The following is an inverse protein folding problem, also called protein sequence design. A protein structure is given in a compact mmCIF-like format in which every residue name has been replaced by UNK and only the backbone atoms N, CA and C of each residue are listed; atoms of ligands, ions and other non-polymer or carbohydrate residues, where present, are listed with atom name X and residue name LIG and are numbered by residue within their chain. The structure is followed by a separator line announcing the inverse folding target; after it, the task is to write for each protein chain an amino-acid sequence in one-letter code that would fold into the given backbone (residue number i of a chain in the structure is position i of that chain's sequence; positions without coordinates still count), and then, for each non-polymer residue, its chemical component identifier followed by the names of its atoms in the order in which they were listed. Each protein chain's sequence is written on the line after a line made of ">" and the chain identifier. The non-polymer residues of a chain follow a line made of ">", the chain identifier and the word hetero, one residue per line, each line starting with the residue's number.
data_IF_171552629073
#
_entry.id   IF_171552629073
#
_cell.length_a   1.000
_cell.length_b   1.000
_cell.length_c   1.000
_cell.angle_alpha   90.00
_cell.angle_beta   90.00
_cell.angle_gamma   90.00
#
_symmetry.space_group_name_H-M   'P 1'
#
loop_
_entity.id
_entity.type
_entity.pdbx_description
1 polymer ?
#
# COMPACT_ATOMS: atom_id res chain seq x y z
N UNK A 1 -22.66 7.30 5.20
CA UNK A 1 -21.45 6.10 4.81
C UNK A 1 -20.50 5.88 6.07
N UNK A 2 -20.47 5.12 7.45
CA UNK A 2 -19.05 4.98 8.35
C UNK A 2 -18.42 3.70 8.13
N UNK A 3 -17.16 4.51 7.74
CA UNK A 3 -16.36 3.19 7.45
C UNK A 3 -15.44 3.63 8.02
N UNK A 4 -14.91 2.47 8.62
CA UNK A 4 -14.18 1.81 9.82
C UNK A 4 -12.60 1.59 9.32
N UNK A 5 -11.33 2.41 9.44
CA UNK A 5 -9.86 1.84 9.27
C UNK A 5 -9.26 0.93 9.98
N UNK A 6 -8.96 -0.39 10.19
CA UNK A 6 -8.19 -1.06 10.74
C UNK A 6 -6.97 -1.76 10.45
N UNK A 7 -5.97 -1.23 11.77
CA UNK A 7 -4.74 -1.67 11.12
C UNK A 7 -4.77 -3.14 11.35
N UNK A 8 -3.81 -3.77 10.67
CA UNK A 8 -3.38 -5.36 10.83
C UNK A 8 -2.19 -5.76 10.66
N UNK A 9 -1.44 -6.56 11.02
CA UNK A 9 0.23 -7.24 10.45
C UNK A 9 -0.30 -8.41 9.75
N UNK A 10 0.15 -8.32 8.69
CA UNK A 10 0.36 -9.84 8.06
C UNK A 10 1.52 -10.90 8.89
N UNK A 11 0.68 -12.06 9.35
CA UNK A 11 1.64 -13.02 9.48
C UNK A 11 2.46 -13.66 8.04
N UNK A 12 3.66 -14.11 9.25
CA UNK A 12 4.76 -14.27 7.95
C UNK A 12 4.16 -16.36 8.24
N UNK A 13 3.63 -16.79 7.61
CA UNK A 13 3.42 -18.19 7.20
C UNK A 13 4.49 -19.13 6.86
N UNK A 14 5.81 -18.39 6.51
CA UNK A 14 7.02 -19.46 6.22
C UNK A 14 8.19 -19.06 6.93
N UNK A 15 8.59 -19.50 7.48
CA UNK A 15 10.36 -18.93 7.98
C UNK A 15 10.82 -19.27 6.81
N UNK A 16 11.13 -18.08 5.92
CA UNK A 16 12.55 -18.16 4.91
C UNK A 16 12.64 -16.63 5.37
N UNK A 17 14.23 -16.57 5.18
CA UNK A 17 15.16 -15.35 5.22
C UNK A 17 14.95 -14.04 4.46
N UNK A 18 14.16 -14.46 3.10
CA UNK A 18 13.87 -13.75 1.96
C UNK A 18 12.45 -13.09 2.64
N UNK A 19 11.69 -13.57 3.48
CA UNK A 19 10.49 -12.69 3.87
C UNK A 19 10.33 -11.85 4.60
N UNK A 20 9.82 -10.69 4.12
CA UNK A 20 10.40 -9.30 5.09
C UNK A 20 8.30 -8.68 5.45
N UNK A 21 8.30 -8.23 6.75
CA UNK A 21 7.38 -8.32 7.72
C UNK A 21 6.36 -7.39 6.88
N UNK A 22 4.96 -7.46 6.81
CA UNK A 22 4.56 -6.82 6.19
C UNK A 22 3.18 -6.25 7.49
N UNK A 23 2.58 -4.95 7.07
CA UNK A 23 1.29 -4.67 7.64
C UNK A 23 0.35 -3.65 7.14
N UNK A 24 -0.59 -4.00 7.13
CA UNK A 24 -1.55 -2.80 6.35
C UNK A 24 -2.82 -2.65 7.39
N UNK A 25 -4.04 -2.12 6.33
CA UNK A 25 -5.18 -1.10 6.73
C UNK A 25 -6.51 -1.88 6.22
N UNK A 26 -7.46 -2.19 6.88
CA UNK A 26 -8.31 -2.52 5.68
C UNK A 26 -9.60 -1.20 6.32
N UNK A 27 -10.47 -1.30 5.36
CA UNK A 27 -11.61 -0.27 5.20
C UNK A 27 -12.93 -1.56 5.29
N UNK A 28 -13.44 -1.53 6.51
CA UNK A 28 -14.88 -2.32 6.78
C UNK A 28 -15.81 -1.31 6.77
N UNK A 29 -16.96 -1.76 6.51
CA UNK A 29 -18.49 -0.64 5.93
C UNK A 29 -19.15 -1.78 6.84
N UNK A 30 -19.97 -1.81 7.43
CA UNK A 30 -21.40 -2.39 7.90
C UNK A 30 -20.72 -4.34 7.87
N UNK A 31 -19.73 -4.42 9.01
CA UNK A 31 -18.91 -5.66 9.17
C UNK A 31 -18.15 -6.21 7.56
N UNK A 32 -17.95 -5.59 6.98
CA UNK A 32 -17.68 -5.65 5.64
C UNK A 32 -16.22 -5.92 5.14
N UNK A 33 -15.84 -6.55 4.45
CA UNK A 33 -14.32 -5.66 4.25
C UNK A 33 -14.62 -5.23 2.81
N UNK A 34 -14.21 -3.60 2.39
CA UNK A 34 -14.48 -3.06 1.07
C UNK A 34 -13.24 -2.67 0.51
N UNK A 35 -11.83 -2.71 1.28
CA UNK A 35 -10.99 -2.05 1.09
C UNK A 35 -9.88 -2.50 1.69
N UNK A 36 -8.42 -2.03 1.04
CA UNK A 36 -7.09 -2.72 1.85
C UNK A 36 -5.98 -1.63 1.41
N UNK A 37 -4.81 -1.62 2.22
CA UNK A 37 -3.94 -1.40 1.66
C UNK A 37 -2.39 -1.92 2.65
N UNK A 38 -1.44 -1.99 2.12
CA UNK A 38 -0.37 -2.66 2.67
C UNK A 38 1.12 -2.71 2.13
N UNK A 39 1.88 -2.34 3.47
CA UNK A 39 3.32 -2.00 2.93
C UNK A 39 4.59 -3.20 3.78
N UNK A 40 5.57 -2.86 3.37
CA UNK A 40 6.53 -4.22 3.21
C UNK A 40 7.65 -3.36 3.76
N UNK A 41 8.24 -4.16 4.73
CA UNK A 41 10.00 -3.28 5.85
C UNK A 41 10.88 -4.20 4.86
N UNK A 42 11.29 -3.60 3.95
CA UNK A 42 12.73 -4.37 3.40
C UNK A 42 13.74 -3.82 4.21
N UNK A 43 14.79 -4.16 3.77
CA UNK A 43 16.32 -3.71 4.16
C UNK A 43 16.61 -2.51 4.27
N UNK A 44 17.34 -2.15 5.20
CA UNK A 44 18.24 -0.42 4.72
C UNK A 44 17.03 0.64 4.84
N UNK A 45 15.99 0.23 6.11
CA UNK A 45 15.16 1.25 6.42
C UNK A 45 14.55 1.69 5.03
N UNK A 46 14.03 0.99 4.48
CA UNK A 46 12.60 1.14 3.07
C UNK A 46 11.73 0.53 3.20
N UNK A 47 10.41 1.21 3.07
CA UNK A 47 9.35 0.73 2.93
C UNK A 47 8.80 0.77 1.85
N UNK A 48 8.15 -0.32 1.16
CA UNK A 48 7.25 -0.64 0.37
C UNK A 48 6.02 -0.52 0.52
N UNK A 49 5.67 0.36 -0.23
CA UNK A 49 4.14 0.81 -0.25
C UNK A 49 3.42 -0.41 -1.18
N UNK A 50 2.43 -1.02 -0.99
CA UNK A 50 2.16 -2.15 -1.52
C UNK A 50 0.71 -2.41 -1.84
N UNK A 51 0.35 -3.22 -2.80
CA UNK A 51 -1.81 -3.28 -3.05
C UNK A 51 -2.54 -2.18 -2.23
N UNK A 52 -2.96 -1.53 -2.64
CA UNK A 52 -4.59 -0.92 -2.40
C UNK A 52 -5.83 -1.13 -3.26
N UNK A 53 -6.61 -1.08 -2.61
CA UNK A 53 -7.95 -1.97 -3.25
C UNK A 53 -8.95 -1.46 -2.97
N UNK A 54 -9.76 -1.20 -3.41
CA UNK A 54 -11.34 -0.99 -3.11
C UNK A 54 -12.03 -1.30 -3.62
N UNK A 55 -13.23 -2.06 -3.41
CA UNK A 55 -13.75 -3.20 -4.31
C UNK A 55 -14.76 -2.12 -4.93
N UNK A 56 -15.28 -2.60 -6.49
CA UNK A 56 -15.79 -1.70 -7.01
C UNK A 56 -17.05 -1.33 -7.09
N UNK A 57 -18.33 -2.06 -6.23
CA UNK A 57 -19.10 -0.76 -5.37
C UNK A 57 -18.76 0.39 -4.62
N UNK A 58 -17.69 0.27 -4.03
CA UNK A 58 -17.39 0.62 -3.06
C UNK A 58 -16.35 2.47 -3.72
N UNK A 59 -16.26 2.50 -5.08
CA UNK A 59 -14.99 3.19 -5.72
C UNK A 59 -15.88 4.62 -5.55
N UNK A 60 -14.57 5.50 -5.70
CA UNK A 60 -15.45 6.82 -5.76
C UNK A 60 -16.07 7.69 -4.87
N UNK A 61 -15.86 6.68 -3.27
CA UNK A 61 -16.32 7.48 -2.43
C UNK A 61 -15.33 8.18 -0.89
N UNK A 62 -14.30 7.96 -1.77
CA UNK A 62 -12.89 8.58 -0.81
C UNK A 62 -12.40 7.61 0.04
N UNK A 63 -12.34 5.89 0.14
CA UNK A 63 -12.06 5.33 0.39
C UNK A 63 -10.70 5.11 0.24
N UNK A 64 -10.11 5.00 -0.94
CA UNK A 64 -8.84 5.38 -1.45
C UNK A 64 -7.98 6.11 -0.73
N UNK A 65 -8.08 7.19 -0.36
CA UNK A 65 -7.71 8.34 0.24
C UNK A 65 -7.54 8.17 1.34
N UNK A 66 -8.84 7.62 2.42
CA UNK A 66 -8.95 7.14 3.67
C UNK A 66 -7.27 6.43 4.09
N UNK A 67 -7.51 5.45 3.22
CA UNK A 67 -6.49 4.02 3.58
C UNK A 67 -5.01 4.81 3.19
N UNK A 68 -4.72 5.22 2.41
CA UNK A 68 -3.58 6.23 1.86
C UNK A 68 -3.30 7.02 3.07
N UNK A 69 -4.16 7.92 3.71
CA UNK A 69 -4.07 9.11 4.75
C UNK A 69 -3.46 7.83 5.88
N UNK A 70 -4.14 7.28 6.18
CA UNK A 70 -3.62 6.17 7.21
C UNK A 70 -2.83 5.81 6.99
N UNK A 71 -2.55 5.20 6.26
CA UNK A 71 -1.24 4.44 6.10
C UNK A 71 0.39 5.70 6.31
N UNK A 72 -0.18 6.84 5.62
CA UNK A 72 0.99 8.07 5.32
C UNK A 72 0.60 8.46 7.04
N UNK A 73 -0.13 8.75 7.75
CA UNK A 73 -0.28 9.27 9.25
C UNK A 73 0.60 8.22 9.80
N UNK A 74 0.85 7.34 9.75
CA UNK A 74 1.51 5.95 10.60
C UNK A 74 2.89 5.99 10.71
N UNK A 75 3.35 6.04 8.93
CA UNK A 75 4.65 6.20 8.58
C UNK A 75 5.36 7.75 9.12
N UNK A 76 4.48 8.47 8.94
CA UNK A 76 5.08 9.76 9.49
C UNK A 76 5.12 9.78 11.22
N UNK A 77 3.83 9.64 11.45
CA UNK A 77 4.33 9.58 13.57
C UNK A 77 5.30 8.45 13.95
N UNK A 78 5.25 7.30 12.77
CA UNK A 78 6.64 6.35 14.16
C UNK A 78 7.79 5.50 13.01
N UNK A 79 7.51 6.08 11.43
CA UNK A 79 8.41 5.55 10.66
C UNK A 79 8.99 6.35 9.47
N UNK A 80 9.14 7.90 10.05
CA UNK A 80 9.69 8.99 9.27
C UNK A 80 11.11 8.90 8.92
N UNK A 81 11.86 8.28 9.29
CA UNK A 81 13.31 7.93 8.78
C UNK A 81 13.30 6.84 8.11
N UNK A 82 12.26 5.88 7.10
CA UNK A 82 12.41 5.29 6.34
C UNK A 82 12.52 6.32 4.99
N UNK A 83 13.08 5.58 3.50
CA UNK A 83 12.63 5.58 2.47
C UNK A 83 11.44 5.04 2.23
N UNK A 84 10.56 6.01 1.29
CA UNK A 84 9.54 4.92 0.97
C UNK A 84 9.33 4.84 -0.71
N UNK A 85 9.35 3.47 -1.04
CA UNK A 85 9.23 3.33 -2.35
C UNK A 85 7.77 2.76 -3.08
N UNK A 86 7.55 2.51 -3.95
CA UNK A 86 6.49 1.70 -4.70
C UNK A 86 6.57 1.24 -6.00
N UNK A 87 5.88 0.40 -6.22
CA UNK A 87 5.76 0.06 -8.03
C UNK A 87 4.62 0.72 -8.41
N UNK A 88 4.03 1.87 -9.67
CA UNK A 88 3.13 1.80 -9.51
C UNK A 88 2.67 1.74 -11.24
N UNK A 89 1.47 1.79 -11.66
CA UNK A 89 1.40 1.76 -13.18
C UNK A 89 1.24 3.15 -13.20
N UNK A 90 0.90 3.20 -14.73
CA UNK A 90 1.63 5.03 -15.01
C UNK A 90 -0.25 5.29 -15.01
N UNK A 91 -1.48 5.00 -14.83
CA UNK A 91 -2.80 5.60 -14.78
C UNK A 91 -2.59 5.92 -13.12
N UNK A 92 -1.40 5.52 -12.23
CA UNK A 92 -1.62 6.28 -10.97
C UNK A 92 0.14 6.71 -10.67
N UNK A 93 0.82 6.97 -11.58
CA UNK A 93 2.04 7.78 -11.45
C UNK A 93 1.94 9.44 -11.31
N UNK A 94 0.57 10.50 -11.64
CA UNK A 94 0.64 11.58 -11.32
C UNK A 94 0.27 11.84 -9.77
N UNK A 95 -0.38 10.39 -9.52
CA UNK A 95 -0.98 10.57 -8.07
C UNK A 95 0.14 10.47 -7.25
N UNK A 96 1.29 9.52 -7.27
CA UNK A 96 2.57 9.50 -6.35
C UNK A 96 3.06 10.25 -6.64
N UNK A 97 3.65 11.12 -7.75
CA UNK A 97 4.26 12.77 -7.94
C UNK A 97 3.62 13.83 -7.15
N UNK A 98 2.11 13.56 -7.46
CA UNK A 98 1.23 14.84 -6.59
C UNK A 98 1.97 14.41 -5.07
N UNK A 99 2.41 13.41 -4.27
CA UNK A 99 2.51 12.93 -3.30
C UNK A 99 3.82 13.31 -2.94
N UNK A 100 5.15 13.58 -3.47
CA UNK A 100 6.34 14.20 -3.47
C UNK A 100 6.93 12.79 -4.05
N UNK A 101 6.99 11.94 -4.53
CA UNK A 101 7.41 10.34 -4.92
C UNK A 101 8.02 11.39 -6.44
N UNK A 102 9.57 10.63 -6.30
CA UNK A 102 10.18 10.81 -8.04
C UNK A 102 10.20 9.48 -8.42
N UNK A 103 10.17 9.95 -9.88
CA UNK A 103 10.36 8.56 -10.44
C UNK A 103 11.61 8.53 -10.58
N UNK A 104 11.78 7.01 -10.75
CA UNK A 104 13.35 6.12 -10.84
C UNK A 104 13.76 5.85 -11.53
N UNK A 105 12.73 4.77 -12.25
CA UNK A 105 12.86 3.38 -13.41
C UNK A 105 11.72 3.35 -13.34
N UNK A 106 11.82 2.92 -15.15
CA UNK A 106 10.58 2.45 -16.19
C UNK A 106 10.87 0.48 -15.78
N UNK A 107 9.67 0.36 -15.21
CA UNK A 107 9.57 -1.27 -15.55
C UNK A 107 9.22 -1.44 -16.88
N UNK A 108 9.64 -2.75 -17.38
CA UNK A 108 8.98 -2.88 -18.83
C UNK A 108 9.20 -4.09 -18.80
N UNK A 109 7.54 -5.09 -18.76
CA UNK A 109 6.76 -6.35 -18.96
C UNK A 109 7.41 -6.99 -19.71
N UNK A 110 8.53 -8.01 -19.86
CA UNK A 110 8.35 -8.85 -20.82
C UNK A 110 8.04 -10.52 -20.55
N UNK A 111 7.47 -10.89 -21.72
CA UNK A 111 7.19 -12.27 -22.17
C UNK A 111 7.37 -13.13 -22.74
N UNK A 112 7.23 -14.34 -22.61
CA UNK A 112 7.69 -15.71 -23.73
C UNK A 112 6.88 -16.94 -23.83
N UNK A 113 6.40 -17.04 -24.55
CA UNK A 113 5.34 -18.27 -24.40
C UNK A 113 6.33 -19.39 -24.99
N UNK A 114 6.57 -20.35 -24.14
CA UNK A 114 7.34 -21.42 -24.78
C UNK A 114 7.03 -22.21 -25.58
#
# INVERSE_FOLDING_TARGET
>A
MKIDIIGFRLPTTTPSPARHPSCGWVAMYEGKEIGWCNMTFLHDNVLKLEDAFVHTDYRGKGIYKMLWDRRMDYINSHLSHYKLMAYCKPTTLDFYKKQGFIEKEIITLVEKTA
#
